data_IF_957989041265
#
_entry.id   IF_957989041265
#
_cell.length_a   1.000
_cell.length_b   1.000
_cell.length_c   1.000
_cell.angle_alpha   90.00
_cell.angle_beta   90.00
_cell.angle_gamma   90.00
#
_symmetry.space_group_name_H-M   'P 1'
#
loop_
_entity.id
_entity.type
_entity.pdbx_description
1 polymer ?
#
# COMPACT_ATOMS: atom_id res chain seq x y z
N UNK A 1 -1.31 18.17 27.84
CA UNK A 1 -0.21 18.00 29.34
C UNK A 1 -0.51 19.40 30.08
N UNK A 2 -0.71 20.09 29.66
CA UNK A 2 -1.37 21.09 30.71
C UNK A 2 -2.82 21.05 31.56
N UNK A 3 -3.61 20.67 30.83
CA UNK A 3 -4.67 19.94 31.44
C UNK A 3 -4.73 19.21 32.41
N UNK A 4 -4.34 18.09 32.22
CA UNK A 4 -4.24 16.99 33.11
C UNK A 4 -3.01 16.87 34.35
N UNK A 5 -2.29 18.13 34.25
CA UNK A 5 -1.80 18.62 35.68
C UNK A 5 -2.11 19.74 35.96
N UNK A 6 -3.30 20.24 35.75
CA UNK A 6 -3.49 21.17 36.52
C UNK A 6 -4.16 20.81 37.85
N UNK A 7 -3.73 21.51 39.22
CA UNK A 7 -4.54 20.79 40.30
C UNK A 7 -6.06 21.26 40.35
N UNK A 8 -6.63 22.72 39.42
CA UNK A 8 -7.97 22.72 39.81
C UNK A 8 -9.00 21.84 38.73
N UNK A 9 -10.12 21.22 39.35
CA UNK A 9 -10.93 20.77 38.34
C UNK A 9 -11.02 21.21 37.58
N UNK A 10 -11.49 20.53 36.52
CA UNK A 10 -11.79 21.04 34.98
C UNK A 10 -12.26 20.09 34.25
N UNK A 11 -13.62 20.52 33.47
CA UNK A 11 -14.27 19.45 32.92
C UNK A 11 -14.61 20.67 31.37
N UNK A 12 -14.84 19.73 30.28
CA UNK A 12 -15.71 20.20 29.39
C UNK A 12 -16.71 19.67 28.88
N UNK A 13 -17.98 20.19 28.92
CA UNK A 13 -19.19 19.25 28.04
C UNK A 13 -19.26 19.79 27.00
N UNK A 14 -19.96 18.99 25.81
CA UNK A 14 -20.29 19.70 24.52
C UNK A 14 -19.44 20.75 23.71
N UNK A 15 -17.98 20.38 23.55
CA UNK A 15 -16.88 20.97 23.26
C UNK A 15 -17.01 20.44 21.51
N UNK A 16 -17.08 21.64 20.11
CA UNK A 16 -16.66 20.45 19.12
C UNK A 16 -15.60 21.51 18.88
N UNK A 17 -14.42 20.60 18.15
CA UNK A 17 -13.42 21.07 17.72
C UNK A 17 -13.38 20.90 16.19
N UNK A 18 -13.42 21.93 15.26
CA UNK A 18 -12.44 21.51 13.88
C UNK A 18 -10.81 21.89 13.72
N UNK A 19 -10.35 20.83 13.19
CA UNK A 19 -8.89 21.02 12.33
C UNK A 19 -9.39 21.78 11.00
N UNK A 20 -8.97 22.55 10.89
CA UNK A 20 -9.25 23.01 9.39
C UNK A 20 -6.93 23.19 9.17
N UNK A 21 -6.75 22.93 7.65
CA UNK A 21 -6.08 23.34 7.22
C UNK A 21 -5.96 24.18 5.74
N UNK A 22 -5.89 25.40 5.25
CA UNK A 22 -6.10 25.97 4.10
C UNK A 22 -7.60 26.05 3.58
N UNK A 23 -8.32 26.10 4.57
CA UNK A 23 -9.81 26.39 4.43
C UNK A 23 -10.51 24.95 3.88
N UNK A 24 -10.04 23.90 4.49
CA UNK A 24 -10.50 22.32 4.26
C UNK A 24 -10.36 21.73 5.30
N UNK A 25 -11.58 21.40 6.16
CA UNK A 25 -11.61 20.59 7.30
C UNK A 25 -11.20 19.47 7.30
N UNK A 26 -10.19 19.17 7.78
CA UNK A 26 -9.47 17.80 8.11
C UNK A 26 -10.24 16.99 9.30
N UNK A 27 -10.53 17.59 10.57
CA UNK A 27 -11.12 16.50 11.32
C UNK A 27 -12.24 17.34 12.24
N UNK A 28 -13.27 16.82 12.28
CA UNK A 28 -14.47 17.82 13.19
C UNK A 28 -14.87 16.63 14.64
N UNK A 29 -14.35 16.55 15.36
CA UNK A 29 -14.56 16.17 16.91
C UNK A 29 -16.03 17.09 17.46
N UNK A 30 -16.76 16.29 17.82
CA UNK A 30 -18.26 16.67 18.06
C UNK A 30 -18.29 16.42 19.24
N UNK A 31 -19.37 16.43 20.05
CA UNK A 31 -20.01 16.74 21.62
C UNK A 31 -18.80 16.34 22.47
N UNK A 32 -17.37 16.56 22.63
CA UNK A 32 -16.49 16.33 23.62
C UNK A 32 -16.97 16.69 25.05
N UNK A 33 -17.43 15.46 25.40
CA UNK A 33 -16.85 15.46 27.09
C UNK A 33 -15.02 14.99 27.67
N UNK A 34 -15.06 16.28 28.74
CA UNK A 34 -13.72 15.85 29.51
C UNK A 34 -13.71 16.11 31.07
N UNK A 35 -12.85 15.08 31.89
CA UNK A 35 -12.75 15.73 33.15
C UNK A 35 -11.50 15.20 33.56
N UNK A 36 -10.83 16.13 34.41
CA UNK A 36 -9.62 15.17 34.77
C UNK A 36 -9.61 15.35 36.38
N UNK A 37 -11.10 14.99 36.90
CA UNK A 37 -11.46 14.49 38.54
C UNK A 37 -12.44 13.36 38.34
N UNK A 38 -12.91 13.20 39.69
CA UNK A 38 -13.96 12.10 39.85
C UNK A 38 -14.14 11.07 38.64
N UNK A 39 -14.96 9.83 38.48
CA UNK A 39 -15.16 8.49 38.06
C UNK A 39 -14.17 8.42 36.41
N UNK A 40 -14.75 9.57 35.89
CA UNK A 40 -13.93 9.83 34.61
C UNK A 40 -12.90 10.45 34.39
N UNK A 41 -11.74 11.15 35.58
CA UNK A 41 -10.67 11.63 35.39
C UNK A 41 -9.98 10.72 34.02
N UNK A 42 -9.41 12.08 33.57
CA UNK A 42 -8.56 12.28 32.20
C UNK A 42 -8.98 10.82 30.95
N UNK A 43 -10.42 10.83 30.93
CA UNK A 43 -10.90 10.91 29.64
C UNK A 43 -11.42 11.54 28.88
N UNK A 44 -11.56 11.62 27.74
CA UNK A 44 -12.50 12.05 26.40
C UNK A 44 -13.12 11.23 26.14
N UNK A 45 -14.36 11.43 25.57
CA UNK A 45 -15.51 10.78 25.27
C UNK A 45 -16.22 12.09 23.87
N UNK A 46 -16.36 11.72 22.96
CA UNK A 46 -17.04 12.48 22.07
C UNK A 46 -17.42 11.66 21.15
N UNK A 47 -17.77 12.56 19.59
CA UNK A 47 -17.64 11.87 18.27
C UNK A 47 -16.86 12.32 17.22
N UNK A 48 -16.52 11.53 16.73
CA UNK A 48 -15.31 11.50 15.00
C UNK A 48 -16.13 10.73 13.70
N UNK A 49 -16.04 11.43 12.59
CA UNK A 49 -17.06 11.03 11.38
C UNK A 49 -18.47 10.30 12.20
N UNK A 50 -19.33 10.87 13.36
CA UNK A 50 -20.64 10.12 13.53
C UNK A 50 -20.05 9.48 14.38
N UNK A 51 -18.79 8.94 14.55
CA UNK A 51 -18.81 7.67 15.54
C UNK A 51 -18.22 7.86 16.90
N UNK A 52 -19.31 7.25 18.02
CA UNK A 52 -18.14 7.56 19.21
C UNK A 52 -17.28 7.01 19.66
N UNK A 53 -16.40 7.94 20.56
CA UNK A 53 -14.90 7.38 20.90
C UNK A 53 -14.75 7.62 22.28
N UNK A 54 -13.69 7.08 22.87
CA UNK A 54 -13.39 7.36 24.24
C UNK A 54 -11.96 7.47 24.18
N UNK A 55 -11.60 8.14 24.36
CA UNK A 55 -9.75 8.50 24.91
C UNK A 55 -9.64 8.16 26.51
N UNK A 56 -8.67 7.94 26.87
CA UNK A 56 -8.11 7.71 28.45
C UNK A 56 -6.96 7.85 28.61
N UNK A 57 -6.10 8.96 29.09
CA UNK A 57 -5.12 9.54 29.29
C UNK A 57 -4.41 9.43 30.77
N UNK A 58 -3.50 8.96 30.88
CA UNK A 58 -2.60 8.90 31.87
C UNK A 58 -2.44 9.65 32.43
N UNK A 59 -1.65 10.80 33.73
CA UNK A 59 -1.54 11.46 34.21
C UNK A 59 -0.42 12.41 33.44
N UNK A 60 0.94 11.51 33.12
CA UNK A 60 1.62 12.27 32.35
C UNK A 60 1.33 12.06 30.62
N UNK A 61 0.99 11.43 30.34
CA UNK A 61 0.58 11.56 29.00
C UNK A 61 1.65 10.36 27.98
N UNK A 62 1.79 9.49 28.99
CA UNK A 62 3.19 8.39 28.82
C UNK A 62 2.11 7.32 27.86
N UNK A 63 0.50 7.15 28.53
CA UNK A 63 -0.26 6.04 28.37
C UNK A 63 -1.65 6.86 27.62
N UNK A 64 -1.87 6.35 25.96
CA UNK A 64 -2.50 6.78 25.74
C UNK A 64 -3.90 5.65 25.03
N UNK A 65 -5.08 5.34 25.59
CA UNK A 65 -5.49 4.63 25.19
C UNK A 65 -7.27 4.82 24.17
N UNK A 66 -7.02 4.77 22.92
CA UNK A 66 -8.11 4.65 22.27
C UNK A 66 -8.70 4.12 21.74
N UNK A 67 -10.33 3.86 21.75
CA UNK A 67 -11.35 2.94 21.02
C UNK A 67 -12.59 3.65 21.13
N UNK A 68 -13.10 2.91 19.69
CA UNK A 68 -14.25 3.34 18.84
C UNK A 68 -15.28 2.49 19.06
N UNK A 69 -16.35 2.35 20.11
CA UNK A 69 -17.12 1.11 20.63
C UNK A 69 -18.44 0.87 19.78
N UNK A 70 -18.32 -0.22 19.87
CA UNK A 70 -19.11 -0.70 18.35
C UNK A 70 -18.34 -1.04 17.31
N UNK A 71 -16.72 -0.54 16.62
CA UNK A 71 -16.21 -0.82 15.33
C UNK A 71 -15.48 -1.91 15.67
N UNK A 72 -14.81 -2.25 16.63
CA UNK A 72 -13.53 -3.35 16.74
C UNK A 72 -12.50 -2.75 16.79
N UNK A 73 -12.04 -0.91 16.63
CA UNK A 73 -10.99 -0.18 16.72
C UNK A 73 -11.02 -0.12 18.29
N UNK A 74 -9.74 -0.95 18.73
CA UNK A 74 -9.15 -0.26 20.17
C UNK A 74 -7.28 0.23 19.52
N UNK A 75 -6.72 0.80 20.52
CA UNK A 75 -5.39 1.48 20.35
C UNK A 75 -4.90 2.05 21.01
N UNK A 76 -3.31 1.23 21.31
CA UNK A 76 -3.04 1.96 22.65
C UNK A 76 -1.62 2.61 22.40
N UNK A 77 -0.96 3.69 22.84
CA UNK A 77 0.07 4.09 22.75
C UNK A 77 0.98 4.60 24.32
N UNK A 78 2.01 3.45 23.86
CA UNK A 78 2.83 4.33 24.86
C UNK A 78 3.98 5.33 24.75
N UNK A 79 4.07 6.74 25.50
CA UNK A 79 5.45 6.57 25.35
C UNK A 79 6.61 7.23 26.41
N UNK A 80 7.81 7.17 25.98
CA UNK A 80 8.97 7.56 27.10
C UNK A 80 9.15 9.12 26.76
N UNK A 81 8.96 10.20 27.39
CA UNK A 81 9.27 11.14 27.16
C UNK A 81 10.92 11.74 27.06
N UNK A 82 11.38 11.08 28.12
CA UNK A 82 12.94 10.74 28.37
C UNK A 82 13.48 10.36 27.38
N UNK A 83 13.54 9.26 26.63
CA UNK A 83 14.52 8.41 25.62
C UNK A 83 13.67 9.09 24.15
N UNK A 84 12.34 9.72 24.25
CA UNK A 84 11.69 10.10 23.01
C UNK A 84 11.53 8.65 22.33
N UNK A 85 10.96 7.62 22.55
CA UNK A 85 10.65 6.30 22.37
C UNK A 85 9.25 5.93 22.50
N UNK A 86 8.26 5.51 21.77
CA UNK A 86 7.38 5.00 21.88
C UNK A 86 6.82 3.55 21.64
N UNK A 87 5.59 3.00 21.90
CA UNK A 87 5.00 1.71 21.33
C UNK A 87 3.73 1.79 20.81
N UNK A 88 3.37 1.53 20.05
CA UNK A 88 2.10 1.83 19.27
C UNK A 88 1.60 0.34 18.93
N UNK A 89 0.12 0.11 19.43
CA UNK A 89 -0.40 -1.15 19.26
C UNK A 89 -1.90 -0.87 18.75
N UNK A 90 -2.23 -1.47 18.17
CA UNK A 90 -3.61 -1.19 17.70
C UNK A 90 -4.64 -2.67 16.71
N UNK A 91 -5.76 -3.06 17.06
CA UNK A 91 -6.16 -4.09 16.97
C UNK A 91 -7.54 -2.74 16.12
N UNK A 92 -7.53 -3.35 14.51
CA UNK A 92 -8.67 -2.54 13.93
C UNK A 92 -9.64 -4.40 13.43
N UNK A 93 -10.78 -4.09 14.05
CA UNK A 93 -11.56 -5.21 13.22
C UNK A 93 -10.55 -7.17 13.63
N UNK A 94 -10.21 -7.44 12.42
CA UNK A 94 -10.02 -8.71 12.65
C UNK A 94 -8.17 -8.62 12.20
N UNK A 95 -7.49 -7.27 12.91
CA UNK A 95 -5.99 -7.13 12.24
C UNK A 95 -5.22 -6.59 13.49
N UNK A 96 -4.06 -6.99 13.56
CA UNK A 96 -3.06 -6.85 14.79
C UNK A 96 -2.24 -5.61 13.52
N UNK A 97 -1.92 -4.61 14.46
CA UNK A 97 -0.86 -3.91 14.06
C UNK A 97 -0.17 -3.20 15.81
N UNK A 98 1.60 -3.67 15.39
CA UNK A 98 2.28 -3.15 16.09
C UNK A 98 3.58 -2.52 15.60
N UNK A 99 4.02 -1.30 16.11
CA UNK A 99 5.15 -1.01 16.34
C UNK A 99 6.25 -0.25 17.55
N UNK A 100 7.36 0.10 17.49
CA UNK A 100 7.99 0.66 18.32
C UNK A 100 8.84 1.41 17.58
N UNK A 101 8.56 2.49 18.14
CA UNK A 101 9.15 4.21 17.32
C UNK A 101 10.03 4.62 18.10
N UNK A 102 10.97 5.43 17.58
CA UNK A 102 12.07 6.82 17.84
C UNK A 102 11.58 7.71 17.58
N UNK A 103 11.31 9.22 17.74
CA UNK A 103 11.09 10.49 17.69
C UNK A 103 12.30 11.80 18.14
N UNK A 104 12.45 12.47 16.92
CA UNK A 104 13.15 13.81 17.52
C UNK A 104 11.84 15.03 16.69
N UNK A 105 12.44 15.90 16.72
CA UNK A 105 11.90 17.25 16.16
C UNK A 105 12.55 17.50 14.60
N UNK A 106 12.67 16.12 13.88
CA UNK A 106 13.23 16.29 12.42
C UNK A 106 13.14 14.87 11.93
N UNK A 107 12.73 14.25 12.59
CA UNK A 107 12.49 12.62 12.47
C UNK A 107 11.38 11.66 13.11
N UNK A 108 11.42 10.98 12.22
CA UNK A 108 10.57 9.66 13.47
C UNK A 108 10.83 8.28 12.41
N UNK A 109 11.50 7.30 13.44
CA UNK A 109 11.88 6.07 12.81
C UNK A 109 10.89 4.94 13.40
N UNK A 110 10.25 4.45 12.79
CA UNK A 110 9.45 3.25 12.96
C UNK A 110 10.34 1.81 12.83
N UNK A 111 10.09 0.55 13.72
CA UNK A 111 10.51 -0.41 14.28
C UNK A 111 10.24 -1.87 14.88
N UNK A 112 10.48 -2.61 14.68
CA UNK A 112 10.01 -3.85 15.43
C UNK A 112 8.40 -4.10 15.08
N UNK A 113 8.18 -3.77 13.46
CA UNK A 113 6.16 -3.24 13.76
C UNK A 113 6.18 -4.44 12.86
N UNK A 114 5.00 -4.96 12.96
CA UNK A 114 3.79 -6.03 12.18
C UNK A 114 2.82 -5.49 12.10
N UNK A 115 2.33 -6.18 10.89
CA UNK A 115 0.29 -6.23 10.14
C UNK A 115 0.83 -7.57 10.55
N UNK A 116 -0.87 -8.00 11.18
CA UNK A 116 -1.10 -9.31 10.76
C UNK A 116 -2.62 -9.28 10.72
N UNK A 117 -3.13 -9.97 9.78
CA UNK A 117 -4.86 -10.24 9.51
C UNK A 117 -5.24 -11.61 8.49
N UNK A 118 -5.98 -11.67 8.50
CA UNK A 118 -6.57 -12.77 7.48
C UNK A 118 -5.74 -13.58 5.73
N UNK A 119 -5.45 -11.66 5.47
CA UNK A 119 -4.82 -11.30 4.30
C UNK A 119 -4.08 -10.76 3.58
N UNK A 120 -3.71 -10.48 4.72
CA UNK A 120 -2.27 -9.64 4.86
C UNK A 120 -1.45 -9.60 5.73
N UNK A 121 0.03 -9.90 6.08
CA UNK A 121 0.63 -10.09 6.99
C UNK A 121 1.91 -9.94 6.49
N UNK A 122 2.66 -8.58 7.01
CA UNK A 122 4.41 -7.83 7.13
C UNK A 122 4.72 -7.33 8.42
N UNK A 123 5.89 -7.29 8.12
CA UNK A 123 6.59 -6.39 8.66
C UNK A 123 7.30 -5.16 8.15
N UNK A 124 7.50 -4.29 8.86
CA UNK A 124 8.55 -3.38 8.12
C UNK A 124 8.56 -1.96 8.99
N UNK A 125 9.97 -1.33 8.66
CA UNK A 125 10.88 -0.41 9.00
C UNK A 125 10.70 0.94 8.36
N UNK A 126 10.29 2.16 8.62
CA UNK A 126 10.13 3.03 7.99
C UNK A 126 11.23 4.24 9.14
N UNK A 127 11.31 4.97 8.23
CA UNK A 127 11.70 6.35 8.67
C UNK A 127 11.27 7.62 7.74
N UNK A 128 10.65 8.65 8.67
CA UNK A 128 9.97 9.55 8.08
C UNK A 128 10.64 11.24 8.02
N UNK A 129 11.25 11.55 7.64
CA UNK A 129 12.35 13.06 8.14
C UNK A 129 10.94 13.67 7.81
N UNK A 130 11.12 15.11 8.60
CA UNK A 130 10.17 16.06 8.55
C UNK A 130 10.27 17.44 8.02
N UNK A 131 12.08 17.44 8.21
CA UNK A 131 12.44 18.94 7.82
C UNK A 131 13.73 18.69 7.37
N UNK A 132 14.24 18.97 6.53
CA UNK A 132 13.62 20.03 5.71
C UNK A 132 12.78 19.66 4.47
N UNK A 133 12.60 18.58 4.65
CA UNK A 133 11.63 17.99 3.44
C UNK A 133 11.23 17.20 3.54
N UNK A 134 9.64 16.87 3.46
CA UNK A 134 9.14 15.70 3.55
C UNK A 134 9.55 14.26 2.84
N UNK A 135 9.80 13.10 3.98
CA UNK A 135 10.43 12.34 3.33
C UNK A 135 9.76 11.28 3.62
N UNK A 136 9.46 10.18 3.07
CA UNK A 136 9.25 8.60 3.57
C UNK A 136 10.17 7.35 3.07
N UNK A 137 11.06 6.86 3.88
CA UNK A 137 11.50 5.46 3.31
C UNK A 137 10.93 4.84 4.38
N UNK A 138 10.68 3.59 3.33
CA UNK A 138 10.33 2.08 4.21
C UNK A 138 10.57 0.88 3.20
N UNK A 139 10.81 -0.35 4.26
CA UNK A 139 11.35 -1.48 3.71
C UNK A 139 10.21 -2.30 4.71
N UNK A 140 9.27 -3.05 3.25
CA UNK A 140 7.86 -3.92 3.87
C UNK A 140 8.21 -5.07 3.55
N UNK A 141 8.40 -6.00 4.54
CA UNK A 141 8.55 -7.76 4.38
C UNK A 141 6.96 -8.43 4.48
N UNK A 142 6.73 -8.96 3.38
CA UNK A 142 5.80 -9.83 3.17
C UNK A 142 5.14 -10.95 3.32
N UNK A 143 5.13 -11.71 4.05
CA UNK A 143 4.66 -13.59 4.08
C UNK A 143 3.44 -13.75 3.60
N UNK A 144 2.06 -13.10 3.47
CA UNK A 144 1.04 -13.14 3.46
C UNK A 144 0.53 -12.37 2.53
N UNK A 145 0.88 -12.84 0.85
CA UNK A 145 -0.16 -11.65 0.28
C UNK A 145 -1.31 -11.76 -0.63
N UNK A 146 -3.02 -11.36 -0.28
CA UNK A 146 -4.10 -12.26 -1.03
C UNK A 146 -4.20 -11.33 -2.21
N UNK A 147 -4.59 -11.43 -3.44
CA UNK A 147 -4.31 -10.63 -4.41
C UNK A 147 -5.88 -9.93 -4.28
N UNK A 148 -6.85 -10.30 -3.54
CA UNK A 148 -8.53 -9.61 -3.00
C UNK A 148 -8.44 -8.27 -2.60
N UNK A 149 -7.00 -7.82 -2.33
CA UNK A 149 -6.33 -6.61 -1.82
C UNK A 149 -6.45 -5.74 -2.66
N UNK A 150 -6.09 -5.48 -3.81
CA UNK A 150 -5.97 -4.87 -5.06
C UNK A 150 -7.22 -4.52 -5.45
N UNK A 151 -8.13 -5.51 -5.48
CA UNK A 151 -10.09 -5.55 -5.83
C UNK A 151 -10.46 -3.89 -4.93
N UNK A 152 -9.83 -3.96 -3.70
CA UNK A 152 -9.95 -2.69 -2.84
C UNK A 152 -9.57 -1.42 -2.82
N UNK A 153 -8.36 -1.22 -3.96
CA UNK A 153 -7.66 -0.05 -3.99
C UNK A 153 -8.47 0.99 -5.52
N UNK A 154 -9.07 1.99 -4.72
CA UNK A 154 -9.98 2.86 -6.12
C UNK A 154 -8.37 3.66 -6.53
N UNK A 155 -7.83 3.46 -7.69
CA UNK A 155 -6.85 4.57 -8.27
C UNK A 155 -7.49 5.85 -8.61
N UNK A 156 -8.80 6.11 -9.15
CA UNK A 156 -9.15 6.93 -9.57
C UNK A 156 -9.47 7.73 -8.39
N UNK A 157 -9.85 7.49 -6.81
CA UNK A 157 -9.88 8.10 -5.98
C UNK A 157 -8.14 8.71 -5.33
N UNK A 158 -7.14 8.33 -5.54
CA UNK A 158 -6.18 8.18 -5.58
C UNK A 158 -5.41 9.72 -5.98
N UNK A 159 -5.52 9.43 -7.27
CA UNK A 159 -5.55 10.99 -8.20
C UNK A 159 -6.17 12.04 -8.06
N UNK A 160 -7.11 11.86 -7.67
CA UNK A 160 -8.26 13.43 -6.85
C UNK A 160 -6.99 14.13 -5.72
N UNK A 161 -6.45 13.51 -5.16
CA UNK A 161 -5.05 13.87 -4.02
C UNK A 161 -3.74 14.11 -4.63
N UNK A 162 -3.66 14.73 -6.10
CA UNK A 162 -2.95 15.42 -6.79
C UNK A 162 -2.16 16.45 -6.24
N UNK A 163 -2.86 17.19 -5.50
CA UNK A 163 -2.02 18.25 -4.68
C UNK A 163 -1.17 17.90 -3.19
N UNK A 164 -1.40 16.71 -2.66
CA UNK A 164 -1.13 16.50 -1.73
C UNK A 164 0.32 15.05 -1.85
N UNK A 165 0.24 14.50 -3.22
CA UNK A 165 0.63 13.36 -3.54
C UNK A 165 2.05 14.35 -4.29
N UNK A 166 1.78 15.74 -4.94
CA UNK A 166 3.16 16.52 -4.77
C UNK A 166 4.14 16.79 -4.15
N UNK A 167 3.75 16.75 -2.91
CA UNK A 167 4.32 17.48 -1.50
C UNK A 167 4.99 16.07 -0.90
N UNK A 168 4.74 14.75 -1.51
CA UNK A 168 5.05 13.65 -0.25
C UNK A 168 6.46 12.85 -1.64
N UNK A 169 7.27 12.93 -0.77
CA UNK A 169 8.52 11.72 -1.77
C UNK A 169 9.15 10.62 -1.25
N UNK A 170 8.53 9.61 -1.54
CA UNK A 170 9.16 8.58 -0.61
C UNK A 170 9.64 7.60 -1.31
N UNK A 171 10.63 6.56 -0.40
CA UNK A 171 11.09 5.47 -1.52
C UNK A 171 10.87 3.98 -0.67
N UNK A 172 10.56 3.31 -1.54
CA UNK A 172 9.86 1.77 -0.86
C UNK A 172 10.08 0.67 -1.55
N UNK A 173 10.82 -0.14 -0.38
CA UNK A 173 11.15 -0.97 -0.61
C UNK A 173 10.26 -2.24 -0.19
N UNK A 174 9.94 -3.43 -1.04
CA UNK A 174 8.75 -4.21 -0.99
C UNK A 174 8.94 -5.66 -1.25
N UNK A 175 9.76 -6.22 -0.23
CA UNK A 175 10.31 -8.15 -0.23
C UNK A 175 8.75 -8.86 0.27
N UNK A 176 8.32 -9.79 -0.65
CA UNK A 176 7.32 -10.40 -1.05
C UNK A 176 8.68 -12.11 -0.57
N UNK A 177 8.69 -12.85 0.64
CA UNK A 177 9.32 -14.11 0.71
C UNK A 177 7.64 -15.37 1.28
N UNK A 178 7.24 -15.83 0.44
CA UNK A 178 5.80 -16.85 1.01
C UNK A 178 6.60 -17.91 2.32
N UNK A 179 6.43 -18.22 3.61
CA UNK A 179 6.32 -19.55 4.14
C UNK A 179 6.25 -20.68 3.38
N UNK A 180 7.47 -21.13 3.83
CA UNK A 180 8.52 -22.40 3.32
C UNK A 180 6.94 -23.51 2.69
N UNK A 181 5.97 -23.44 3.42
CA UNK A 181 4.55 -24.39 2.93
C UNK A 181 3.83 -23.66 2.19
N UNK A 182 3.54 -22.34 2.03
CA UNK A 182 2.46 -21.79 1.38
C UNK A 182 2.36 -21.86 -0.21
N UNK A 183 1.76 -22.22 -0.75
CA UNK A 183 1.79 -22.57 -2.11
C UNK A 183 0.90 -21.15 -2.95
N UNK A 184 1.81 -20.13 -2.61
CA UNK A 184 1.89 -18.85 -3.16
C UNK A 184 2.11 -19.49 -4.79
N UNK A 185 1.45 -18.05 -5.26
CA UNK A 185 1.37 -18.39 -6.52
C UNK A 185 3.02 -17.61 -7.46
N UNK A 186 3.55 -16.67 -6.65
CA UNK A 186 4.85 -16.11 -6.73
C UNK A 186 5.64 -16.70 -5.81
N UNK A 187 6.79 -17.04 -6.38
CA UNK A 187 8.00 -17.77 -5.16
C UNK A 187 8.63 -16.60 -4.37
N UNK A 188 8.58 -15.50 -5.25
CA UNK A 188 9.41 -14.22 -4.42
C UNK A 188 9.13 -13.07 -5.15
N UNK A 189 9.08 -12.04 -5.04
CA UNK A 189 9.02 -10.64 -5.37
C UNK A 189 9.91 -9.57 -4.76
N UNK A 190 10.51 -8.95 -5.57
CA UNK A 190 11.08 -7.35 -5.08
C UNK A 190 10.97 -6.15 -5.57
N UNK A 191 10.41 -5.12 -5.30
CA UNK A 191 9.84 -4.17 -5.76
C UNK A 191 10.14 -3.09 -5.08
N UNK A 192 10.66 -1.99 -5.95
CA UNK A 192 11.33 -0.84 -5.41
C UNK A 192 10.05 0.35 -5.99
N UNK A 193 9.66 1.13 -4.98
CA UNK A 193 8.87 2.39 -5.69
C UNK A 193 9.20 3.58 -4.96
N UNK A 194 9.68 4.54 -5.94
CA UNK A 194 9.30 5.75 -5.47
C UNK A 194 8.88 7.05 -5.66
N UNK A 195 8.63 8.09 -5.10
CA UNK A 195 7.60 8.69 -5.53
C UNK A 195 8.42 10.01 -5.01
N UNK A 196 8.07 11.15 -6.09
CA UNK A 196 9.09 12.22 -5.88
C UNK A 196 8.38 13.02 -6.72
N UNK A 197 7.47 14.41 -6.51
CA UNK A 197 6.95 15.24 -7.26
C UNK A 197 5.88 15.24 -8.05
N UNK A 198 5.33 13.71 -7.47
CA UNK A 198 4.04 13.22 -8.07
C UNK A 198 4.79 12.47 -9.46
N UNK A 199 5.63 12.08 -9.66
CA UNK A 199 6.03 10.78 -10.11
C UNK A 199 6.28 9.69 -9.74
N UNK A 200 5.92 8.51 -9.97
CA UNK A 200 6.07 7.45 -9.60
C UNK A 200 7.17 6.53 -10.46
N UNK A 201 8.07 6.16 -9.89
CA UNK A 201 9.32 4.93 -10.32
C UNK A 201 8.74 3.86 -9.99
N UNK A 202 8.87 2.60 -10.95
CA UNK A 202 9.18 1.35 -10.23
C UNK A 202 9.90 0.75 -10.52
N UNK A 203 10.62 -0.49 -10.03
CA UNK A 203 11.63 -1.31 -10.61
C UNK A 203 10.91 -2.99 -9.74
N UNK A 204 10.54 -3.68 -10.54
CA UNK A 204 9.98 -5.40 -9.66
C UNK A 204 10.87 -6.27 -10.50
N UNK A 205 11.31 -7.16 -9.73
CA UNK A 205 11.76 -8.42 -9.74
C UNK A 205 10.76 -9.43 -9.18
N UNK A 206 10.62 -10.56 -9.83
CA UNK A 206 10.02 -11.98 -9.05
C UNK A 206 10.13 -13.31 -10.02
N UNK A 207 9.75 -14.41 -9.23
CA UNK A 207 10.13 -16.28 -9.31
C UNK A 207 8.79 -16.69 -9.88
N UNK A 208 8.71 -17.01 -10.71
CA UNK A 208 7.04 -17.82 -10.58
C UNK A 208 7.83 -19.25 -11.48
N UNK A 209 7.98 -20.85 -10.54
CA UNK A 209 8.37 -22.13 -11.04
C UNK A 209 10.06 -21.10 -11.53
N UNK A 210 10.83 -21.08 -11.18
CA UNK A 210 12.57 -21.18 -11.89
C UNK A 210 12.06 -20.06 -12.79
N UNK A 211 10.77 -19.33 -13.23
CA UNK A 211 10.73 -18.40 -14.22
C UNK A 211 11.32 -16.99 -13.65
N UNK A 212 12.39 -16.14 -14.30
CA UNK A 212 12.48 -15.13 -13.98
C UNK A 212 11.55 -13.90 -14.94
N UNK A 213 11.05 -12.65 -13.77
CA UNK A 213 10.71 -11.40 -14.79
C UNK A 213 10.68 -10.49 -14.03
N UNK A 214 11.21 -9.21 -14.56
CA UNK A 214 11.63 -8.08 -14.46
C UNK A 214 11.15 -7.43 -15.27
N UNK A 215 10.49 -5.73 -14.13
CA UNK A 215 9.95 -5.32 -14.99
C UNK A 215 10.05 -4.04 -14.61
N UNK A 216 10.65 -2.64 -14.89
CA UNK A 216 10.21 -1.35 -14.98
C UNK A 216 9.90 -0.10 -15.71
N UNK A 217 9.58 0.67 -14.69
CA UNK A 217 8.62 1.81 -15.27
C UNK A 217 8.09 2.80 -14.79
N UNK A 218 7.75 3.97 -15.63
CA UNK A 218 7.24 5.56 -14.60
C UNK A 218 5.56 5.74 -14.78
N UNK A 219 5.35 6.60 -14.07
CA UNK A 219 3.92 6.74 -14.24
C UNK A 219 3.64 8.29 -13.38
N UNK A 220 3.51 9.12 -14.29
CA UNK A 220 3.43 10.88 -13.40
C UNK A 220 2.23 10.97 -13.36
N UNK A 221 1.52 11.06 -12.09
CA UNK A 221 0.77 10.58 -11.45
C UNK A 221 0.06 12.60 -11.65
N UNK A 222 0.64 13.61 -12.04
CA UNK A 222 -0.22 14.78 -12.16
C UNK A 222 -0.48 15.31 -13.29
N UNK A 223 -0.32 14.37 -14.22
CA UNK A 223 -1.18 14.46 -15.37
C UNK A 223 -2.26 14.51 -14.98
N UNK A 224 -3.16 15.03 -16.63
CA UNK A 224 -4.60 14.78 -16.90
C UNK A 224 -4.62 13.60 -17.39
N UNK A 225 -4.39 13.04 -17.97
CA UNK A 225 -4.32 11.41 -18.39
C UNK A 225 -2.71 10.81 -18.07
N UNK A 226 -2.66 10.15 -17.26
CA UNK A 226 -1.40 9.36 -16.88
C UNK A 226 -1.23 8.26 -17.08
N UNK A 227 0.07 8.46 -17.77
CA UNK A 227 0.60 7.07 -18.94
C UNK A 227 1.46 6.51 -18.05
N UNK A 228 1.26 4.81 -17.61
CA UNK A 228 2.14 4.33 -17.16
C UNK A 228 3.13 3.81 -18.15
N UNK A 229 4.05 3.88 -17.91
CA UNK A 229 4.88 3.53 -19.29
C UNK A 229 6.02 2.31 -18.79
N UNK A 230 6.53 1.10 -19.37
CA UNK A 230 6.57 -0.08 -19.02
C UNK A 230 8.32 -0.85 -19.79
N UNK A 231 8.70 -1.38 -18.98
CA UNK A 231 9.76 -1.86 -19.61
C UNK A 231 9.90 -3.27 -18.67
N UNK A 232 9.50 -4.34 -19.47
CA UNK A 232 9.55 -6.08 -19.29
C UNK A 232 10.52 -6.89 -19.86
N UNK A 233 10.86 -7.83 -19.26
CA UNK A 233 11.61 -8.85 -19.10
C UNK A 233 11.33 -10.23 -18.73
N UNK A 234 10.99 -11.18 -19.35
CA UNK A 234 11.31 -12.66 -18.83
C UNK A 234 12.03 -13.18 -19.37
N UNK A 235 12.30 -14.48 -18.25
CA UNK A 235 13.55 -15.39 -19.08
C UNK A 235 13.03 -16.61 -18.06
N UNK A 236 12.06 -17.78 -18.95
CA UNK A 236 11.47 -18.54 -19.28
C UNK A 236 12.27 -20.06 -19.32
N UNK A 237 12.77 -20.27 -18.39
CA UNK A 237 13.71 -21.47 -17.56
C UNK A 237 12.87 -23.10 -18.16
N UNK A 238 11.45 -23.14 -17.67
CA UNK A 238 10.42 -24.22 -17.69
C UNK A 238 9.01 -23.60 -17.83
N UNK A 239 9.02 -23.20 -18.71
CA UNK A 239 7.74 -22.94 -19.40
C UNK A 239 6.26 -24.06 -19.12
N UNK A 240 6.38 -25.12 -19.14
CA UNK A 240 5.57 -26.40 -18.40
C UNK A 240 5.37 -26.00 -16.81
N UNK A 241 6.18 -25.96 -16.19
CA UNK A 241 6.05 -25.93 -14.84
C UNK A 241 4.94 -24.26 -14.69
N UNK A 242 5.83 -23.21 -15.28
CA UNK A 242 4.70 -21.71 -16.07
C UNK A 242 3.50 -21.99 -15.90
N UNK A 243 3.24 -22.51 -17.30
CA UNK A 243 1.95 -22.80 -17.54
C UNK A 243 0.85 -23.61 -16.38
N UNK A 244 1.56 -24.69 -16.00
CA UNK A 244 0.48 -25.53 -15.09
C UNK A 244 0.03 -24.89 -13.99
N UNK A 245 0.72 -23.36 -13.50
CA UNK A 245 0.83 -22.32 -12.08
C UNK A 245 -0.76 -21.87 -12.82
N UNK A 246 -0.85 -21.71 -14.05
CA UNK A 246 -2.31 -20.95 -14.34
C UNK A 246 -2.88 -22.06 -14.59
N UNK A 247 -2.72 -23.67 -14.57
CA UNK A 247 -3.87 -24.58 -14.94
C UNK A 247 -4.03 -24.87 -16.37
N UNK A 248 -2.91 -24.98 -17.09
CA UNK A 248 -2.47 -24.92 -19.00
C UNK A 248 -1.96 -26.10 -18.92
N UNK A 249 -2.11 -27.21 -19.86
CA UNK A 249 -1.26 -28.57 -19.97
C UNK A 249 -1.21 -27.97 -21.56
N UNK A 250 -0.18 -27.75 -21.73
CA UNK A 250 0.37 -27.96 -23.19
C UNK A 250 1.69 -29.15 -23.33
N UNK A 251 2.01 -29.47 -24.31
CA UNK A 251 3.30 -30.70 -24.94
C UNK A 251 4.22 -29.15 -25.24
N UNK A 252 5.20 -29.06 -24.68
CA UNK A 252 6.03 -28.16 -24.82
C UNK A 252 7.55 -28.77 -24.44
N UNK A 253 8.16 -27.97 -25.55
CA UNK A 253 10.03 -28.46 -25.49
C UNK A 253 10.39 -27.77 -24.28
N UNK A 254 10.98 -27.87 -23.79
CA UNK A 254 11.72 -26.96 -22.55
C UNK A 254 12.97 -26.13 -23.02
N UNK A 255 13.04 -25.63 -24.20
CA UNK A 255 13.71 -24.95 -24.35
C UNK A 255 13.67 -23.40 -23.58
N UNK A 256 15.38 -22.71 -23.21
CA UNK A 256 14.60 -21.38 -22.79
C UNK A 256 14.51 -20.62 -23.74
N UNK A 257 13.50 -19.38 -23.33
CA UNK A 257 12.99 -18.32 -24.01
C UNK A 257 13.17 -17.13 -23.22
N UNK A 258 13.70 -16.21 -23.97
CA UNK A 258 13.97 -14.20 -23.53
C UNK A 258 12.04 -14.08 -24.02
N UNK A 259 11.78 -13.37 -23.30
CA UNK A 259 10.50 -12.38 -23.57
C UNK A 259 11.21 -10.82 -23.51
N UNK A 260 10.50 -9.84 -24.33
CA UNK A 260 10.81 -8.74 -23.96
C UNK A 260 9.85 -8.02 -24.05
N UNK A 261 8.90 -7.00 -23.76
CA UNK A 261 7.83 -6.36 -23.73
C UNK A 261 8.58 -4.41 -23.10
N UNK A 262 7.77 -3.66 -24.25
CA UNK A 262 7.89 -2.45 -23.90
C UNK A 262 6.47 -1.42 -24.02
N UNK A 263 6.47 -0.47 -23.92
CA UNK A 263 4.92 0.23 -24.14
C UNK A 263 4.41 1.02 -22.83
N UNK A 264 3.35 1.76 -23.15
CA UNK A 264 2.29 2.27 -21.94
C UNK A 264 1.08 1.87 -21.86
N UNK A 265 0.14 2.12 -20.90
CA UNK A 265 -0.93 1.97 -20.45
C UNK A 265 -1.64 3.21 -20.02
N UNK A 266 -2.74 3.89 -20.28
CA UNK A 266 -3.32 4.66 -20.08
C UNK A 266 -4.38 4.23 -19.17
N UNK A 267 -4.42 4.25 -17.07
CA UNK A 267 -4.70 3.93 -16.47
C UNK A 267 -6.39 4.79 -16.35
N UNK A 268 -6.24 6.04 -17.24
CA UNK A 268 -7.83 6.29 -16.72
C UNK A 268 -8.96 5.33 -18.10
N UNK A 269 -8.45 5.37 -18.96
CA UNK A 269 -8.79 4.87 -20.17
C UNK A 269 -8.72 3.53 -20.52
N UNK A 270 -7.99 2.27 -19.86
CA UNK A 270 -7.65 1.34 -19.61
C UNK A 270 -7.23 0.83 -21.24
N UNK A 271 -6.11 1.69 -21.95
CA UNK A 271 -5.97 1.42 -23.33
C UNK A 271 -4.26 1.41 -23.16
N UNK A 272 -3.75 0.13 -23.71
CA UNK A 272 -2.27 0.09 -23.58
C UNK A 272 -1.69 0.18 -24.68
N UNK A 273 -0.50 0.49 -25.27
CA UNK A 273 -0.15 0.22 -26.50
C UNK A 273 1.31 -0.22 -26.20
N UNK A 274 1.62 -1.53 -27.02
CA UNK A 274 3.36 -1.87 -27.35
C UNK A 274 4.10 -1.08 -28.33
N UNK A 275 5.26 -0.65 -28.02
CA UNK A 275 6.02 -0.18 -28.56
C UNK A 275 6.58 -0.82 -29.32
N UNK A 276 6.84 -2.09 -28.86
CA UNK A 276 7.92 -3.40 -29.23
C UNK A 276 7.25 -4.76 -28.32
N UNK A 277 7.28 -5.77 -28.72
CA UNK A 277 7.26 -7.06 -28.30
C UNK A 277 8.24 -7.81 -29.18
N UNK A 278 8.98 -8.19 -28.42
CA UNK A 278 10.28 -9.54 -28.81
C UNK A 278 10.32 -10.63 -28.04
N UNK A 279 10.73 -12.20 -28.94
CA UNK A 279 10.77 -13.46 -28.50
C UNK A 279 12.30 -13.83 -29.01
N UNK A 280 13.13 -14.24 -27.83
CA UNK A 280 14.30 -14.57 -28.30
C UNK A 280 14.62 -13.48 -29.17
N UNK A 281 14.96 -12.39 -29.39
CA UNK A 281 15.43 -11.29 -29.89
C UNK A 281 14.58 -10.80 -31.58
N UNK A 282 13.60 -11.81 -31.54
CA UNK A 282 12.99 -11.49 -32.96
C UNK A 282 11.51 -11.19 -32.33
N UNK A 283 11.45 -8.93 -32.74
CA UNK A 283 10.31 -8.44 -32.88
C UNK A 283 9.40 -9.29 -34.14
N UNK A 284 8.14 -8.59 -33.04
CA UNK A 284 6.43 -8.79 -34.05
C UNK A 284 6.27 -7.70 -34.62
N UNK A 285 6.09 -8.09 -35.85
CA UNK A 285 5.34 -6.93 -36.35
C UNK A 285 4.35 -6.03 -35.52
N UNK A 286 4.14 -4.98 -36.38
CA UNK A 286 3.38 -4.01 -35.59
C UNK A 286 1.76 -4.48 -35.86
N UNK A 287 0.89 -5.21 -37.07
CA UNK A 287 0.14 -5.89 -37.06
C UNK A 287 -0.52 -6.77 -35.38
N UNK A 288 0.66 -7.67 -35.26
CA UNK A 288 0.43 -8.67 -34.24
C UNK A 288 0.62 -7.83 -32.74
N UNK A 289 1.35 -6.40 -32.75
CA UNK A 289 1.27 -5.97 -31.81
C UNK A 289 -0.04 -5.46 -30.98
N UNK A 290 -0.73 -4.69 -32.42
CA UNK A 290 -2.76 -4.18 -32.59
C UNK A 290 -3.30 -5.76 -31.81
N UNK A 291 -2.59 -6.83 -32.27
CA UNK A 291 -3.67 -7.56 -32.07
C UNK A 291 -3.79 -8.39 -30.37
N UNK A 292 -1.78 -7.96 -29.92
CA UNK A 292 -1.82 -8.39 -28.71
C UNK A 292 -2.68 -6.90 -27.63
N UNK A 293 -2.62 -5.62 -28.22
CA UNK A 293 -3.16 -5.28 -27.55
C UNK A 293 -5.07 -5.14 -27.47
N UNK A 294 -5.23 -5.39 -28.07
CA UNK A 294 -7.18 -5.77 -28.13
C UNK A 294 -7.65 -6.83 -28.04
N UNK A 295 -6.84 -8.09 -27.69
CA UNK A 295 -7.09 -8.93 -26.68
C UNK A 295 -6.27 -8.25 -25.14
N UNK A 296 -5.32 -7.52 -25.03
CA UNK A 296 -5.15 -7.54 -23.64
C UNK A 296 -6.12 -6.86 -22.97
N UNK A 297 -6.36 -5.68 -23.96
CA UNK A 297 -7.56 -4.51 -23.39
C UNK A 297 -9.21 -5.65 -23.24
N UNK A 298 -9.42 -6.15 -23.95
CA UNK A 298 -10.56 -7.06 -24.05
C UNK A 298 -11.07 -7.88 -22.83
N UNK A 299 -9.38 -8.85 -22.70
CA UNK A 299 -9.30 -9.57 -21.33
C UNK A 299 -9.08 -9.05 -19.93
N UNK A 300 -8.21 -8.35 -19.80
CA UNK A 300 -7.64 -8.21 -18.46
C UNK A 300 -7.89 -6.93 -18.40
N UNK A 301 -8.53 -5.78 -18.80
CA UNK A 301 -9.52 -4.60 -18.90
C UNK A 301 -10.61 -3.97 -18.88
N UNK A 302 -10.96 -5.03 -18.72
CA UNK A 302 -12.83 -5.27 -18.81
C UNK A 302 -13.50 -4.05 -17.84
N UNK A 303 -13.39 -3.62 -16.92
CA UNK A 303 -13.80 -3.06 -15.86
C UNK A 303 -12.74 -2.09 -15.06
N UNK A 304 -11.48 -2.51 -15.07
CA UNK A 304 -10.48 -1.45 -13.96
C UNK A 304 -8.93 -2.46 -14.77
N UNK A 305 -8.00 -1.39 -15.27
CA UNK A 305 -6.44 -2.06 -15.30
C UNK A 305 -6.12 -3.17 -14.11
N UNK A 306 -6.74 -3.04 -12.70
CA UNK A 306 -6.48 -3.58 -11.84
C UNK A 306 -6.74 -5.09 -12.03
N UNK A 307 -7.40 -5.79 -13.06
CA UNK A 307 -7.71 -6.57 -13.55
C UNK A 307 -6.47 -7.64 -13.83
N UNK A 308 -5.57 -6.60 -14.26
CA UNK A 308 -4.10 -7.71 -14.52
C UNK A 308 -3.93 -8.20 -13.27
N UNK A 309 -4.03 -8.49 -12.04
CA UNK A 309 -3.90 -8.88 -11.14
C UNK A 309 -4.75 -10.45 -11.28
N UNK A 310 -5.66 -10.38 -11.83
CA UNK A 310 -6.87 -11.54 -11.43
C UNK A 310 -6.11 -12.71 -12.43
N UNK A 311 -5.72 -13.95 -11.71
CA UNK A 311 -5.07 -15.39 -12.06
C UNK A 311 -5.89 -15.70 -13.13
N UNK A 312 -7.44 -16.11 -13.24
CA UNK A 312 -8.10 -16.24 -13.90
C UNK A 312 -8.12 -15.38 -15.74
N UNK A 313 -7.97 -14.33 -15.38
CA UNK A 313 -7.74 -13.24 -16.55
C UNK A 313 -6.70 -13.61 -17.37
N UNK A 314 -5.83 -13.43 -16.46
CA UNK A 314 -4.35 -13.62 -17.25
C UNK A 314 -4.24 -14.88 -17.55
N UNK A 315 -4.83 -16.02 -17.08
CA UNK A 315 -5.06 -17.63 -18.00
C UNK A 315 -5.62 -17.31 -19.48
N UNK A 316 -6.87 -17.34 -19.08
CA UNK A 316 -7.71 -16.61 -20.36
C UNK A 316 -6.81 -15.63 -21.73
N UNK A 317 -6.29 -14.57 -21.09
CA UNK A 317 -4.93 -14.10 -21.61
C UNK A 317 -4.24 -14.90 -22.93
N UNK A 318 -3.27 -15.59 -21.48
CA UNK A 318 -2.42 -16.61 -21.96
C UNK A 318 -2.67 -17.52 -23.12
N UNK A 319 -4.17 -18.19 -22.76
CA UNK A 319 -4.41 -19.06 -24.09
C UNK A 319 -5.04 -18.44 -25.15
N UNK A 320 -4.99 -16.79 -25.15
CA UNK A 320 -5.76 -16.52 -26.48
C UNK A 320 -4.54 -15.98 -27.40
N UNK A 321 -3.37 -16.24 -26.68
CA UNK A 321 -2.15 -15.59 -27.38
C UNK A 321 -1.14 -16.95 -27.61
N UNK A 322 -1.56 -18.36 -27.41
CA UNK A 322 -0.95 -19.61 -27.41
C UNK A 322 -1.56 -20.03 -28.89
#
# INVERSE_FOLDING_TARGET
EQLSKQKKKISFNDLNLKIVKDDKLIIKLENIFFSNFGYRKNSIVGKVFGKKFKAKLEDNLEFIEFKLPNSGIATNLELNKKTKTGIFKSKILNSNLKFDFEYDNKKLKIFNSYFRSKNLSFDNKTLITLTPFFEIETNFEFEELNSKIFKKINFVKLLEFKNIIKKINSKNIIIYKPKKFSKGFIDNLNLKVELANGRLNYEKDFLIEKNFFKCKGELNLVEEYPLLYFDCSALIKDKKRLLKKFSINIKSSDKVSGFKVNGNLNIINNKINFEQISLNGKKFPKKDLKYFESSFENILFNKSFLEIFELKKIKNYILEII
#
